data_IF_063232803017
#
_entry.id   IF_063232803017
#
_cell.length_a   1.000
_cell.length_b   1.000
_cell.length_c   1.000
_cell.angle_alpha   90.00
_cell.angle_beta   90.00
_cell.angle_gamma   90.00
#
_symmetry.space_group_name_H-M   'P 1'
#
loop_
_entity.id
_entity.type
_entity.pdbx_description
1 polymer ?
#
# COMPACT_ATOMS: atom_id res chain seq x y z
N UNK A 1 17.78 10.21 -27.29
CA UNK A 1 16.88 9.84 -28.31
C UNK A 1 15.31 9.30 -27.31
N UNK A 2 14.00 9.76 -28.22
CA UNK A 2 13.15 9.80 -27.71
C UNK A 2 12.51 8.17 -28.16
N UNK A 3 12.34 7.36 -26.90
CA UNK A 3 11.99 6.74 -26.62
C UNK A 3 10.10 6.04 -26.85
N UNK A 4 9.46 5.22 -27.34
CA UNK A 4 8.10 5.30 -26.89
C UNK A 4 7.59 5.57 -25.43
N UNK A 5 8.49 4.62 -24.46
CA UNK A 5 8.23 4.64 -23.37
C UNK A 5 8.11 6.58 -22.67
N UNK A 6 9.16 6.83 -23.21
CA UNK A 6 9.19 7.93 -22.86
C UNK A 6 8.53 8.95 -23.53
N UNK A 7 7.88 9.07 -24.36
CA UNK A 7 6.83 9.75 -25.43
C UNK A 7 5.28 9.53 -24.55
N UNK A 8 5.39 8.33 -24.08
CA UNK A 8 3.98 7.97 -23.29
C UNK A 8 4.05 8.71 -21.74
N UNK A 9 4.92 8.76 -21.25
CA UNK A 9 5.03 9.14 -20.21
C UNK A 9 4.67 11.12 -20.09
N UNK A 10 5.38 11.43 -21.32
CA UNK A 10 5.09 12.61 -21.33
C UNK A 10 3.68 13.20 -22.07
N UNK A 11 3.13 12.06 -22.56
CA UNK A 11 1.58 12.37 -23.08
C UNK A 11 1.22 12.30 -21.81
N UNK A 12 1.25 11.28 -20.67
CA UNK A 12 0.79 11.24 -19.60
C UNK A 12 0.76 12.39 -18.59
N UNK A 13 1.46 12.69 -18.67
CA UNK A 13 2.34 13.66 -17.26
C UNK A 13 1.55 14.77 -18.32
N UNK A 14 1.31 15.50 -19.31
CA UNK A 14 0.19 16.63 -19.99
C UNK A 14 -0.72 16.53 -19.92
N UNK A 15 -1.67 14.94 -19.94
CA UNK A 15 -2.95 15.05 -19.64
C UNK A 15 -3.31 15.31 -18.36
N UNK A 16 -2.28 14.29 -17.32
CA UNK A 16 -2.50 15.17 -16.10
C UNK A 16 -2.67 16.18 -15.40
N UNK A 17 -1.70 16.97 -15.88
CA UNK A 17 -2.01 18.53 -16.22
C UNK A 17 -2.46 19.17 -16.86
N UNK A 18 -2.93 19.04 -17.66
CA UNK A 18 -4.41 19.99 -18.26
C UNK A 18 -5.46 19.43 -17.44
N UNK A 19 -5.42 18.30 -17.27
CA UNK A 19 -6.76 17.86 -16.20
C UNK A 19 -6.75 18.94 -15.19
N UNK A 20 -5.94 18.72 -14.41
CA UNK A 20 -5.39 19.27 -12.72
C UNK A 20 -5.91 20.66 -13.75
N UNK A 21 -5.47 21.72 -14.25
CA UNK A 21 -4.97 23.13 -14.34
C UNK A 21 -6.80 23.25 -14.86
N UNK A 22 -7.33 22.76 -15.52
CA UNK A 22 -8.71 22.94 -15.56
C UNK A 22 -9.78 22.59 -14.23
N UNK A 23 -9.56 21.28 -13.88
CA UNK A 23 -10.42 20.64 -12.65
C UNK A 23 -9.89 22.22 -11.59
N UNK A 24 -8.80 22.63 -11.11
CA UNK A 24 -8.69 23.47 -9.79
C UNK A 24 -8.41 24.29 -10.27
N UNK A 25 -8.97 25.18 -11.43
CA UNK A 25 -9.25 26.70 -12.18
C UNK A 25 -9.94 27.45 -10.70
N UNK A 26 -11.06 26.95 -10.72
CA UNK A 26 -12.23 27.78 -9.82
C UNK A 26 -11.48 27.70 -8.26
N UNK A 27 -10.44 27.22 -8.00
CA UNK A 27 -10.16 27.29 -6.59
C UNK A 27 -8.26 27.99 -6.57
N UNK A 28 -7.81 27.95 -7.72
CA UNK A 28 -7.04 28.59 -7.90
C UNK A 28 -6.57 29.46 -9.32
N UNK A 29 -7.21 29.97 -9.71
CA UNK A 29 -7.76 30.85 -10.89
C UNK A 29 -6.03 31.06 -11.66
N UNK A 30 -5.26 32.01 -11.20
CA UNK A 30 -4.40 32.42 -12.09
C UNK A 30 -3.45 31.29 -11.64
N UNK A 31 -3.40 30.67 -10.87
CA UNK A 31 -1.92 29.55 -11.18
C UNK A 31 -2.11 28.98 -12.49
N UNK A 32 -3.43 28.52 -12.09
CA UNK A 32 -4.36 27.00 -12.97
C UNK A 32 -4.20 27.96 -14.86
N UNK A 33 -4.51 28.91 -14.69
CA UNK A 33 -5.00 29.71 -16.00
C UNK A 33 -3.28 29.59 -16.78
N UNK A 34 -1.82 30.73 -15.66
CA UNK A 34 -0.99 30.08 -16.35
C UNK A 34 -0.10 28.85 -16.54
N UNK A 35 -0.17 28.00 -16.09
CA UNK A 35 -0.42 26.51 -15.96
C UNK A 35 -0.82 26.31 -17.32
N UNK A 36 -2.02 26.09 -17.57
CA UNK A 36 -2.92 25.73 -18.89
C UNK A 36 -2.12 26.44 -20.10
N UNK A 37 -2.04 28.07 -20.07
CA UNK A 37 -1.45 29.01 -20.94
C UNK A 37 -0.09 27.85 -21.47
N UNK A 38 1.20 28.01 -20.53
CA UNK A 38 2.81 26.94 -20.91
C UNK A 38 2.23 25.75 -21.70
N UNK A 39 1.49 25.49 -21.39
CA UNK A 39 0.95 24.14 -21.62
C UNK A 39 0.88 23.58 -22.91
N UNK A 40 -0.63 24.98 -23.16
CA UNK A 40 -0.81 25.24 -24.57
C UNK A 40 -0.53 25.86 -25.38
N UNK A 41 0.55 26.90 -24.83
CA UNK A 41 2.10 27.52 -26.02
C UNK A 41 2.38 26.45 -26.72
N UNK A 42 2.97 24.61 -25.84
CA UNK A 42 3.65 24.43 -26.64
C UNK A 42 3.01 23.34 -27.50
N UNK A 43 1.72 22.81 -27.04
CA UNK A 43 1.25 21.79 -27.90
C UNK A 43 0.29 22.45 -29.00
N UNK A 44 -0.54 23.09 -28.51
CA UNK A 44 -1.60 24.24 -29.21
C UNK A 44 -2.67 23.21 -29.56
N UNK A 45 -3.10 22.81 -28.62
CA UNK A 45 -4.25 21.52 -28.69
C UNK A 45 -5.69 22.24 -28.33
N UNK A 46 -5.37 23.07 -28.05
CA UNK A 46 -6.52 23.60 -27.04
C UNK A 46 -6.65 25.18 -27.91
N UNK A 47 -8.08 25.78 -27.84
CA UNK A 47 -7.91 27.17 -28.71
C UNK A 47 -8.79 28.16 -27.84
N UNK A 48 -8.77 27.90 -26.72
CA UNK A 48 -9.29 28.93 -25.58
C UNK A 48 -7.82 29.58 -25.38
N UNK A 49 -8.24 30.41 -24.88
CA UNK A 49 -6.93 31.66 -24.68
C UNK A 49 -6.65 31.49 -23.36
N UNK A 50 -8.07 31.26 -22.36
CA UNK A 50 -7.93 30.87 -20.89
C UNK A 50 -8.46 29.65 -20.77
N UNK A 51 -8.04 28.90 -19.55
CA UNK A 51 -8.74 27.73 -18.61
C UNK A 51 -9.49 28.20 -18.19
N UNK A 52 -10.54 29.38 -17.78
CA UNK A 52 -11.47 29.51 -17.54
C UNK A 52 -12.77 29.58 -18.54
N UNK A 53 -12.03 29.72 -19.90
CA UNK A 53 -13.17 29.81 -21.44
C UNK A 53 -12.56 28.01 -22.01
N UNK A 54 -12.56 27.24 -21.67
CA UNK A 54 -11.79 26.06 -21.49
C UNK A 54 -13.36 25.00 -21.35
N UNK A 55 -13.61 23.79 -22.13
CA UNK A 55 -14.37 23.04 -21.83
C UNK A 55 -14.01 21.97 -20.25
N UNK A 56 -14.68 22.18 -19.47
CA UNK A 56 -14.50 21.61 -18.12
C UNK A 56 -14.42 20.00 -18.73
N UNK A 57 -13.37 19.17 -17.77
CA UNK A 57 -12.72 17.64 -18.67
C UNK A 57 -14.09 16.88 -18.08
N UNK A 58 -14.01 16.06 -19.40
CA UNK A 58 -15.38 14.60 -18.81
C UNK A 58 -14.66 13.70 -18.65
N UNK A 59 -15.01 12.41 -17.70
CA UNK A 59 -14.14 11.26 -17.95
C UNK A 59 -14.50 10.84 -19.41
N UNK A 60 -13.03 9.57 -19.64
CA UNK A 60 -13.83 8.89 -20.55
C UNK A 60 -13.55 7.37 -19.82
N UNK A 61 -14.63 6.85 -19.48
CA UNK A 61 -14.69 5.61 -19.11
C UNK A 61 -14.11 4.39 -19.79
N UNK A 62 -14.11 4.55 -21.22
CA UNK A 62 -13.44 3.37 -21.56
C UNK A 62 -11.90 3.34 -21.25
N UNK A 63 -11.17 4.07 -21.10
CA UNK A 63 -9.90 4.03 -21.00
C UNK A 63 -10.11 3.71 -19.13
N UNK A 64 -10.93 3.13 -18.80
CA UNK A 64 -10.67 3.03 -16.88
C UNK A 64 -10.32 1.38 -17.00
N UNK A 65 -9.19 1.30 -17.04
CA UNK A 65 -8.58 -0.35 -16.31
C UNK A 65 -8.89 -0.44 -15.10
N UNK A 66 -9.90 -0.82 -14.48
CA UNK A 66 -10.12 -1.39 -13.04
C UNK A 66 -8.83 -2.51 -12.17
N UNK A 67 -8.57 -2.89 -13.31
CA UNK A 67 -7.78 -4.55 -12.85
C UNK A 67 -6.51 -3.64 -12.61
N UNK A 68 -5.86 -2.74 -13.72
CA UNK A 68 -4.60 -1.73 -13.66
C UNK A 68 -4.98 -0.94 -12.20
N UNK A 69 -5.97 -0.41 -12.06
CA UNK A 69 -6.01 0.39 -10.82
C UNK A 69 -6.05 -0.55 -9.61
N UNK A 70 -6.62 -1.57 -9.19
CA UNK A 70 -6.34 -2.25 -8.47
C UNK A 70 -4.64 -3.07 -8.32
N UNK A 71 -4.01 -3.25 -9.29
CA UNK A 71 -2.56 -3.78 -9.34
C UNK A 71 -2.20 -2.29 -8.43
N UNK A 72 -2.30 -1.29 -9.14
CA UNK A 72 -1.65 0.05 -8.83
C UNK A 72 -1.38 0.35 -7.26
N UNK A 73 -2.92 0.23 -6.54
CA UNK A 73 -3.15 0.42 -5.32
C UNK A 73 -2.44 -0.34 -4.49
N UNK A 74 -2.34 -2.12 -4.72
CA UNK A 74 -1.92 -2.73 -3.95
C UNK A 74 -0.28 -2.54 -3.84
N UNK A 75 0.45 -2.39 -5.25
CA UNK A 75 2.05 -1.88 -5.46
C UNK A 75 2.15 -0.33 -4.64
N UNK A 76 1.42 0.45 -4.46
CA UNK A 76 1.48 1.76 -3.73
C UNK A 76 1.28 1.37 -2.25
N UNK A 77 0.76 0.04 -1.46
CA UNK A 77 -0.05 -0.05 -0.09
C UNK A 77 1.26 -0.63 0.08
N UNK A 78 1.93 -1.55 -0.54
CA UNK A 78 2.93 -2.49 -0.05
C UNK A 78 4.37 -1.70 -0.31
N UNK A 79 4.49 -1.22 -0.98
CA UNK A 79 5.60 0.72 -1.23
C UNK A 79 5.34 1.12 -0.02
N UNK A 80 3.96 2.10 0.28
CA UNK A 80 3.82 2.20 1.54
C UNK A 80 4.40 1.67 2.55
N UNK A 81 4.07 0.54 3.05
CA UNK A 81 4.26 -0.40 4.28
C UNK A 81 5.53 -0.23 4.43
N UNK A 82 6.74 -1.03 3.37
CA UNK A 82 8.21 -1.31 3.19
C UNK A 82 8.94 0.28 3.19
N UNK A 83 8.55 1.44 2.95
CA UNK A 83 8.85 2.58 3.75
C UNK A 83 8.99 2.72 5.34
N UNK A 84 7.22 2.73 5.60
CA UNK A 84 7.38 2.23 7.34
C UNK A 84 8.22 1.89 7.78
N UNK A 85 8.25 0.30 7.62
CA UNK A 85 9.34 -0.75 7.90
C UNK A 85 10.68 0.08 8.36
N UNK A 86 11.14 0.71 6.81
CA UNK A 86 12.61 1.04 6.91
C UNK A 86 12.82 2.33 7.75
N UNK A 87 11.62 3.20 7.99
CA UNK A 87 11.78 4.09 8.94
C UNK A 87 11.64 4.13 10.56
N UNK A 88 11.00 3.21 10.19
CA UNK A 88 10.96 2.20 11.88
C UNK A 88 12.77 1.58 12.38
N UNK A 89 13.20 1.29 11.58
CA UNK A 89 14.32 0.72 11.57
C UNK A 89 15.65 1.59 11.29
N UNK A 90 15.11 2.89 11.15
CA UNK A 90 16.25 4.37 10.43
C UNK A 90 17.13 3.57 9.28
N UNK A 91 16.47 3.04 8.30
CA UNK A 91 17.45 2.30 7.21
C UNK A 91 17.10 3.33 5.97
N UNK A 92 17.94 3.59 5.43
CA UNK A 92 18.03 4.78 4.14
C UNK A 92 17.30 3.70 2.93
N UNK A 93 16.36 4.55 2.10
CA UNK A 93 16.01 3.68 1.02
C UNK A 93 17.01 3.63 -0.35
N UNK A 94 18.14 4.42 -0.21
CA UNK A 94 19.29 4.01 -1.08
C UNK A 94 20.25 3.15 -0.64
N UNK A 95 19.94 2.24 0.67
CA UNK A 95 20.66 0.76 1.22
C UNK A 95 19.45 0.05 0.76
N UNK A 96 20.32 -0.95 -0.12
CA UNK A 96 19.56 -1.71 -0.97
C UNK A 96 19.40 -3.02 0.36
N UNK A 97 18.92 -3.82 0.20
CA UNK A 97 17.80 -4.88 1.57
C UNK A 97 17.96 -6.32 0.39
N UNK A 98 17.88 -7.13 0.98
CA UNK A 98 17.31 -8.49 0.55
C UNK A 98 16.78 -9.16 -0.22
N UNK A 99 15.88 -8.73 0.90
CA UNK A 99 14.34 -9.66 0.60
C UNK A 99 13.12 -8.31 1.19
N UNK A 100 12.18 -8.58 0.02
CA UNK A 100 10.64 -8.54 1.09
C UNK A 100 9.84 -10.00 0.93
N UNK A 101 8.85 -10.07 2.04
CA UNK A 101 7.81 -11.54 1.71
C UNK A 101 6.78 -10.67 2.15
N UNK A 102 5.89 -11.16 1.52
CA UNK A 102 4.58 -10.74 1.44
C UNK A 102 2.98 -12.02 1.84
N UNK A 103 2.83 -12.40 2.36
CA UNK A 103 1.46 -13.59 2.37
C UNK A 103 1.04 -13.37 1.67
N UNK A 104 0.21 -14.60 0.89
CA UNK A 104 -0.81 -14.35 -0.26
C UNK A 104 -2.05 -15.24 0.22
N UNK A 105 -2.97 -15.08 0.21
CA UNK A 105 -4.14 -15.62 0.63
C UNK A 105 -5.04 -16.31 -0.42
N UNK A 106 -4.94 -15.71 -1.85
CA UNK A 106 -5.38 -15.85 -2.85
C UNK A 106 -4.98 -15.72 -4.17
N UNK A 107 -5.18 -16.41 -4.92
CA UNK A 107 -4.25 -16.66 -6.69
C UNK A 107 -4.43 -15.14 -7.06
N UNK A 108 -5.95 -14.21 -7.13
CA UNK A 108 -6.12 -13.45 -7.66
C UNK A 108 -5.20 -12.02 -7.35
N UNK A 109 -5.06 -11.97 -5.89
CA UNK A 109 -4.01 -11.36 -5.48
C UNK A 109 -2.47 -11.21 -5.73
N UNK A 110 -2.01 -12.72 -5.62
CA UNK A 110 -0.47 -13.40 -6.04
C UNK A 110 -0.73 -12.77 -7.45
N UNK A 111 -1.18 -13.16 -8.80
CA UNK A 111 -1.27 -12.47 -9.75
C UNK A 111 -1.23 -10.78 -9.90
N UNK A 112 -1.64 -10.51 -9.61
CA UNK A 112 -1.74 -8.91 -8.73
C UNK A 112 -0.49 -8.19 -8.64
N UNK A 113 0.07 -9.05 -7.62
CA UNK A 113 1.73 -8.55 -6.91
C UNK A 113 2.68 -8.86 -7.85
N UNK A 114 2.70 -10.24 -8.64
CA UNK A 114 3.63 -10.41 -9.57
C UNK A 114 3.43 -9.65 -10.57
N UNK A 115 2.27 -9.40 -11.29
CA UNK A 115 2.12 -8.27 -12.53
C UNK A 115 2.96 -6.80 -12.16
N UNK A 116 3.33 -6.50 -10.77
CA UNK A 116 3.81 -5.00 -10.55
C UNK A 116 5.30 -5.49 -9.40
N UNK A 117 5.62 -6.78 -9.31
CA UNK A 117 6.60 -6.76 -8.70
C UNK A 117 7.96 -6.06 -8.77
N UNK A 118 7.97 -6.07 -10.34
CA UNK A 118 9.35 -5.34 -10.61
C UNK A 118 9.19 -3.46 -9.82
N UNK A 119 8.04 -3.12 -10.46
CA UNK A 119 8.04 -1.95 -9.90
C UNK A 119 7.88 -1.34 -8.23
N UNK A 120 7.67 -2.68 -7.72
CA UNK A 120 7.71 -2.41 -6.13
C UNK A 120 8.98 -2.68 -6.14
N UNK A 121 10.21 -3.31 -6.43
CA UNK A 121 11.82 -3.90 -5.93
C UNK A 121 12.11 -2.61 -6.26
N UNK A 122 12.29 -2.27 -7.67
CA UNK A 122 12.76 -0.69 -7.74
C UNK A 122 12.57 0.22 -7.13
N UNK A 123 11.26 0.87 -6.32
CA UNK A 123 10.76 1.89 -5.78
C UNK A 123 11.36 1.62 -4.52
N UNK A 124 11.33 0.19 -3.75
CA UNK A 124 11.52 0.24 -2.50
C UNK A 124 13.16 -0.45 -2.29
N UNK A 125 13.85 -0.11 -3.36
CA UNK A 125 15.35 -0.62 -3.20
C UNK A 125 15.56 -2.09 -2.75
N UNK A 126 14.87 -3.21 -3.26
CA UNK A 126 14.92 -4.89 -2.42
C UNK A 126 15.22 -5.45 -3.66
N UNK A 127 15.92 -6.93 -3.73
CA UNK A 127 16.51 -7.38 -4.36
C UNK A 127 15.60 -8.60 -4.78
N UNK A 128 15.30 -9.15 -4.04
CA UNK A 128 13.80 -9.95 -4.17
C UNK A 128 12.60 -9.67 -3.13
N UNK A 129 11.71 -10.24 -4.25
CA UNK A 129 10.30 -10.03 -3.70
C UNK A 129 9.53 -11.28 -3.21
N UNK A 130 9.38 -12.22 -2.57
CA UNK A 130 8.56 -13.29 -2.21
C UNK A 130 7.34 -13.44 -1.48
N UNK A 131 6.46 -14.17 -2.66
CA UNK A 131 5.35 -14.15 -2.28
C UNK A 131 5.45 -15.91 -1.42
N UNK A 132 5.02 -15.93 -0.55
CA UNK A 132 4.68 -16.85 0.45
C UNK A 132 2.98 -17.38 1.32
N UNK A 133 2.60 -18.45 1.27
CA UNK A 133 1.66 -19.26 1.13
C UNK A 133 1.58 -18.82 2.95
N UNK A 134 -0.19 -19.42 3.62
CA UNK A 134 -0.57 -19.01 4.75
C UNK A 134 0.29 -19.62 5.58
N UNK A 135 0.70 -20.90 5.43
CA UNK A 135 1.40 -21.68 6.11
C UNK A 135 2.90 -21.44 6.29
N UNK A 136 3.59 -20.73 5.59
CA UNK A 136 4.63 -20.40 5.28
C UNK A 136 4.99 -19.21 6.58
N UNK A 137 3.38 -18.23 6.16
CA UNK A 137 3.76 -16.98 6.61
C UNK A 137 3.27 -17.33 8.36
N UNK A 138 3.12 -18.18 8.63
CA UNK A 138 2.61 -18.62 9.92
C UNK A 138 4.24 -18.75 10.90
N UNK A 139 4.97 -19.45 10.09
CA UNK A 139 6.13 -20.03 10.55
C UNK A 139 7.25 -18.37 10.99
N UNK A 140 6.56 -17.42 9.95
CA UNK A 140 7.60 -16.26 10.01
C UNK A 140 7.06 -14.87 10.49
N UNK A 141 5.79 -15.15 11.05
CA UNK A 141 4.82 -14.14 11.31
C UNK A 141 4.02 -14.46 13.07
N UNK A 142 4.91 -14.17 13.53
CA UNK A 142 4.34 -14.18 15.23
C UNK A 142 3.01 -13.30 15.34
N UNK A 143 1.31 -13.79 15.14
CA UNK A 143 0.90 -12.65 15.04
C UNK A 143 0.29 -12.46 16.81
N UNK A 144 0.21 -11.26 17.45
CA UNK A 144 -0.57 -11.24 18.81
C UNK A 144 -1.58 -10.28 18.64
N UNK A 145 -2.44 -10.75 19.27
CA UNK A 145 -3.94 -10.19 19.03
C UNK A 145 -4.25 -9.42 20.48
N UNK A 146 -4.57 -8.24 20.33
CA UNK A 146 -5.03 -7.33 21.76
C UNK A 146 -6.52 -6.42 21.54
N UNK A 147 -7.15 -6.84 22.67
CA UNK A 147 -8.57 -6.44 22.47
C UNK A 147 -8.18 -5.13 22.48
N UNK A 148 -9.03 -4.27 21.29
CA UNK A 148 -10.00 -2.78 21.53
C UNK A 148 -10.43 -2.32 22.61
N UNK A 149 -9.87 -1.80 23.73
CA UNK A 149 -10.32 -1.41 24.84
C UNK A 149 -11.46 -0.37 24.98
N UNK A 150 -11.14 0.37 24.02
CA UNK A 150 -12.37 1.75 24.00
C UNK A 150 -13.75 1.33 22.87
N UNK A 151 -13.59 0.04 21.99
CA UNK A 151 -14.61 -0.45 21.54
C UNK A 151 -15.15 -1.97 22.11
N UNK A 152 -14.36 -2.23 22.49
CA UNK A 152 -14.71 -3.37 23.23
C UNK A 152 -16.05 -3.01 24.68
N UNK A 153 -15.02 -1.55 25.12
CA UNK A 153 -15.63 -1.52 26.32
C UNK A 153 -17.18 -1.08 26.41
N UNK A 154 -17.80 -0.53 25.77
CA UNK A 154 -18.91 0.08 25.37
C UNK A 154 -19.70 -1.33 24.79
N UNK A 155 -19.65 -2.48 24.05
CA UNK A 155 -20.11 -3.41 24.14
C UNK A 155 -20.26 -4.54 24.85
N UNK A 156 -19.26 -4.86 25.77
CA UNK A 156 -19.35 -5.81 26.60
C UNK A 156 -19.38 -5.28 27.91
N UNK A 157 -19.52 -3.99 28.53
CA UNK A 157 -19.41 -3.93 29.53
C UNK A 157 -18.93 -4.54 31.03
N UNK A 158 -19.38 -5.65 31.92
CA UNK A 158 -18.70 -6.48 33.07
C UNK A 158 -18.31 -7.61 32.37
N UNK A 159 -18.53 -8.21 31.13
CA UNK A 159 -17.97 -9.40 30.70
C UNK A 159 -16.42 -8.85 29.74
N UNK A 160 -16.49 -7.45 29.62
CA UNK A 160 -15.07 -7.01 29.09
C UNK A 160 -13.46 -7.50 29.79
N UNK A 161 -13.56 -8.13 31.11
CA UNK A 161 -12.22 -8.63 31.64
C UNK A 161 -12.24 -10.13 31.20
N UNK A 162 -13.05 -10.81 30.93
CA UNK A 162 -12.95 -12.54 30.61
C UNK A 162 -13.18 -12.66 29.15
N UNK A 163 -13.86 -12.00 28.31
CA UNK A 163 -13.64 -11.85 26.89
C UNK A 163 -12.31 -11.06 26.57
N UNK A 164 -11.59 -9.95 26.84
CA UNK A 164 -10.44 -9.75 26.72
C UNK A 164 -9.27 -10.54 26.91
N UNK A 165 -9.62 -11.37 27.53
CA UNK A 165 -8.52 -12.21 28.64
C UNK A 165 -8.04 -13.23 26.94
N UNK A 166 -9.96 -13.99 26.94
CA UNK A 166 -9.99 -15.15 25.79
C UNK A 166 -9.29 -14.45 24.60
N UNK A 167 -9.69 -13.43 24.05
CA UNK A 167 -8.90 -12.58 22.98
C UNK A 167 -7.57 -12.43 23.32
N UNK A 168 -6.72 -12.15 24.55
CA UNK A 168 -5.42 -12.34 24.45
C UNK A 168 -4.44 -13.39 24.28
N UNK A 169 -5.53 -14.41 24.82
CA UNK A 169 -4.86 -16.48 24.47
C UNK A 169 -5.37 -16.85 23.30
N UNK A 170 -5.62 -16.08 22.43
CA UNK A 170 -6.29 -16.67 20.61
C UNK A 170 -4.88 -17.39 20.58
N UNK A 171 -5.09 -18.60 19.52
CA UNK A 171 -3.55 -19.03 19.02
C UNK A 171 -3.59 -17.91 17.24
N UNK A 172 -2.56 -18.57 16.71
CA UNK A 172 -2.36 -17.88 15.90
C UNK A 172 -3.32 -18.41 14.27
N UNK A 173 -3.77 -19.61 14.49
CA UNK A 173 -4.69 -20.14 13.63
C UNK A 173 -6.30 -19.68 13.88
N UNK A 174 -6.36 -19.46 15.21
CA UNK A 174 -7.76 -18.60 15.57
C UNK A 174 -7.50 -16.78 14.90
N UNK A 175 -6.74 -16.40 15.40
CA UNK A 175 -6.50 -15.35 14.61
C UNK A 175 -6.78 -15.10 13.12
N UNK A 176 -5.72 -15.85 12.41
CA UNK A 176 -6.23 -16.35 11.03
C UNK A 176 -7.71 -16.51 10.61
N UNK A 177 -8.18 -17.28 11.71
CA UNK A 177 -9.63 -17.28 11.03
C UNK A 177 -10.51 -16.29 11.31
N UNK A 178 -10.08 -15.25 11.88
CA UNK A 178 -10.74 -14.06 12.50
C UNK A 178 -10.39 -13.16 11.54
N UNK A 179 -9.29 -12.99 10.85
CA UNK A 179 -8.96 -12.24 9.55
C UNK A 179 -9.60 -12.60 8.13
N UNK A 180 -9.82 -14.23 8.17
CA UNK A 180 -10.51 -14.58 6.96
C UNK A 180 -11.98 -13.94 7.20
N UNK A 181 -12.67 -14.59 8.15
CA UNK A 181 -14.30 -15.05 8.32
C UNK A 181 -14.83 -13.20 8.81
N UNK A 182 -13.89 -12.06 9.18
CA UNK A 182 -13.96 -11.13 9.67
C UNK A 182 -14.73 -10.95 10.83
N UNK A 183 -15.35 -11.91 11.45
CA UNK A 183 -15.99 -12.40 12.80
C UNK A 183 -15.58 -13.62 13.76
N UNK A 184 -15.49 -13.40 14.80
CA UNK A 184 -15.71 -14.80 15.32
C UNK A 184 -16.50 -14.32 16.66
N UNK A 185 -17.06 -15.95 17.34
CA UNK A 185 -18.07 -16.12 18.61
C UNK A 185 -16.93 -16.22 19.70
N UNK A 186 -16.49 -15.17 20.52
CA UNK A 186 -15.84 -15.34 21.57
C UNK A 186 -16.24 -15.73 23.21
N UNK A 187 -16.28 -16.65 23.71
CA UNK A 187 -17.30 -16.37 25.21
C UNK A 187 -18.87 -15.82 24.79
N UNK A 188 -19.48 -16.23 23.77
CA UNK A 188 -20.94 -16.24 23.92
C UNK A 188 -20.61 -14.88 23.40
N UNK A 189 -19.89 -13.92 22.66
CA UNK A 189 -20.33 -12.67 21.98
C UNK A 189 -19.55 -12.44 20.79
N UNK A 190 -20.29 -12.02 19.75
CA UNK A 190 -19.75 -11.80 18.35
C UNK A 190 -18.41 -10.57 18.13
N UNK A 191 -17.21 -10.97 18.36
CA UNK A 191 -16.51 -10.10 18.05
C UNK A 191 -15.86 -9.88 16.64
N UNK A 192 -15.46 -8.77 16.24
CA UNK A 192 -15.05 -8.58 14.69
C UNK A 192 -13.52 -7.94 14.73
N UNK A 193 -13.21 -8.05 13.53
CA UNK A 193 -11.91 -7.35 13.28
C UNK A 193 -11.54 -5.86 13.85
N UNK A 194 -12.64 -4.97 13.74
CA UNK A 194 -12.60 -3.55 14.39
C UNK A 194 -12.50 -3.98 15.84
N UNK A 195 -13.28 -4.91 16.65
CA UNK A 195 -13.09 -4.95 17.94
C UNK A 195 -11.69 -5.62 18.58
N UNK A 196 -10.61 -5.25 17.82
CA UNK A 196 -9.69 -6.28 17.96
C UNK A 196 -8.38 -5.47 17.53
N UNK A 197 -7.26 -5.40 18.24
CA UNK A 197 -5.87 -4.97 17.27
C UNK A 197 -4.92 -6.22 17.04
N UNK A 198 -4.30 -6.37 15.50
CA UNK A 198 -3.88 -7.47 15.67
C UNK A 198 -2.16 -7.11 15.34
N UNK A 199 -1.25 -6.99 16.35
CA UNK A 199 -0.01 -6.58 16.51
C UNK A 199 1.07 -8.39 15.49
N UNK A 200 1.93 -7.75 15.00
CA UNK A 200 3.12 -8.72 14.19
C UNK A 200 4.22 -8.41 15.35
N UNK A 201 4.78 -9.57 15.85
CA UNK A 201 5.82 -9.86 16.47
C UNK A 201 6.98 -9.56 15.84
N UNK A 202 8.01 -9.34 15.90
CA UNK A 202 9.09 -9.36 15.26
C UNK A 202 9.83 -10.21 15.06
N UNK A 203 10.70 -11.20 14.26
CA UNK A 203 11.39 -12.27 14.19
C UNK A 203 12.70 -11.67 14.18
N UNK A 204 13.74 -12.11 14.81
CA UNK A 204 15.27 -11.71 14.81
C UNK A 204 15.81 -11.44 12.97
N UNK A 205 16.21 -10.66 12.83
CA UNK A 205 16.43 -9.92 11.27
C UNK A 205 15.53 -9.85 10.71
N UNK A 206 13.82 -9.56 10.81
CA UNK A 206 12.70 -9.37 10.15
C UNK A 206 12.13 -8.08 10.64
N UNK A 207 11.23 -7.47 10.04
CA UNK A 207 10.58 -6.63 10.43
C UNK A 207 9.17 -6.88 9.61
N UNK A 208 8.14 -6.51 10.56
CA UNK A 208 6.93 -7.07 9.66
C UNK A 208 5.96 -5.87 10.14
N UNK A 209 5.10 -5.81 9.05
CA UNK A 209 3.82 -4.52 9.42
C UNK A 209 2.47 -5.11 8.75
N UNK A 210 1.21 -4.99 8.97
CA UNK A 210 -0.03 -5.24 7.92
C UNK A 210 -0.63 -3.97 8.33
N UNK A 211 -1.46 -4.19 6.73
CA UNK A 211 -2.38 -3.03 6.80
C UNK A 211 -3.44 -3.84 6.15
N UNK A 212 -4.70 -4.01 7.21
CA UNK A 212 -6.25 -4.65 6.13
C UNK A 212 -5.77 -5.87 5.85
N UNK A 213 -5.63 -6.22 4.64
CA UNK A 213 -5.74 -7.72 4.74
C UNK A 213 -3.96 -8.39 4.26
N UNK A 214 -3.40 -6.95 4.27
CA UNK A 214 -2.01 -7.30 3.17
C UNK A 214 -0.84 -7.29 4.52
N UNK A 215 -0.06 -7.95 4.01
CA UNK A 215 0.98 -7.91 5.33
C UNK A 215 2.24 -8.11 4.52
N UNK A 216 3.64 -7.32 5.28
CA UNK A 216 4.77 -7.12 4.71
C UNK A 216 5.73 -7.33 5.46
N UNK A 217 6.68 -8.43 5.15
CA UNK A 217 7.90 -8.58 6.44
C UNK A 217 9.37 -8.44 5.21
N UNK A 218 10.06 -7.08 5.78
CA UNK A 218 11.55 -6.82 5.39
C UNK A 218 12.05 -7.29 6.19
N UNK A 219 13.35 -8.25 5.26
CA UNK A 219 14.63 -8.48 6.13
C UNK A 219 15.33 -7.59 6.17
N UNK A 220 15.91 -7.41 6.97
CA UNK A 220 16.90 -6.44 7.96
C UNK A 220 18.58 -6.94 7.44
N UNK A 221 18.70 -7.66 7.05
CA UNK A 221 19.99 -8.58 7.15
C UNK A 221 20.78 -7.78 5.92
N UNK A 222 21.93 -6.75 6.39
CA UNK A 222 22.41 -6.35 5.24
C UNK A 222 24.43 -6.55 4.90
N UNK A 223 23.96 -7.80 3.97
CA UNK A 223 25.47 -7.78 3.72
C UNK A 223 26.85 -7.05 2.89
N UNK A 224 27.88 -7.22 3.34
CA UNK A 224 28.82 -6.39 2.55
C UNK A 224 28.77 -5.73 1.53
N UNK A 225 28.81 -6.78 0.26
CA UNK A 225 27.91 -6.41 -1.18
C UNK A 225 26.84 -5.14 -0.93
N UNK A 226 25.56 -5.44 -0.22
CA UNK A 226 24.64 -4.60 -0.17
C UNK A 226 25.09 -3.30 0.49
N UNK A 227 26.23 -3.48 1.34
CA UNK A 227 26.61 -2.44 2.20
C UNK A 227 26.95 -1.59 1.02
N UNK A 228 28.15 -2.09 0.44
CA UNK A 228 28.59 -1.41 -1.01
C UNK A 228 28.13 -0.59 -1.53
N UNK A 229 27.11 -1.35 -2.19
CA UNK A 229 26.10 -0.72 -3.15
C UNK A 229 25.32 0.72 -2.72
N UNK A 230 24.95 0.55 -1.72
CA UNK A 230 24.47 1.48 -0.47
C UNK A 230 25.16 2.93 -0.63
N UNK A 231 26.72 2.81 -0.60
CA UNK A 231 27.26 3.70 -0.23
C UNK A 231 28.14 4.59 -1.57
N UNK A 232 27.90 3.52 -2.79
CA UNK A 232 28.14 4.16 -3.84
C UNK A 232 27.10 5.20 -4.76
#
# INVERSE_FOLDING_TARGET
DYTEDKISAYQTLYTCLDTVAKLSAPIAPFFMDRLYQDLNAVTGKDKAESVHLSDFPVADESKIDTDLVEKTHLAQSITSMVFSLRKKENIKVRQPLQKVMIPVLDKKTESQILAVADLIKQEVNVKELQLINAEEASTLIVKQIKPNFKVLGAKLGKDMKAVGAEISAMSSEQIATLEKEGKMNIAGHEITIDDVEILTKDIPGWTVTSEGRITVALDLTVTDELRAEGVA
#
